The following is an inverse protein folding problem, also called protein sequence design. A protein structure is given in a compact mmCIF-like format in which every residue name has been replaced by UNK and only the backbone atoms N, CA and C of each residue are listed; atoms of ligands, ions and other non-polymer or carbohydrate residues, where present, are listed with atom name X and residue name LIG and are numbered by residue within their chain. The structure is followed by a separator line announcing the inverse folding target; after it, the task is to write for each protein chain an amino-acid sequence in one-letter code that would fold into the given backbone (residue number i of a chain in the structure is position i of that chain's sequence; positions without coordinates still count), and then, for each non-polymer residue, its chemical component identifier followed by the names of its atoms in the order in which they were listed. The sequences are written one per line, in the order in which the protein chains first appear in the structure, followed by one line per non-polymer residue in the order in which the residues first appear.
data_IF_122637746149
#
_entry.id   IF_122637746149
#
_cell.length_a   1.000
_cell.length_b   1.000
_cell.length_c   1.000
_cell.angle_alpha   90.00
_cell.angle_beta   90.00
_cell.angle_gamma   90.00
#
_symmetry.space_group_name_H-M   'P 1'
#
loop_
_entity.id
_entity.type
_entity.pdbx_description
1 polymer ?
#
# COMPACT_ATOMS: atom_id res chain seq x y z
N UNK A 1 15.12 -0.38 -4.92
CA UNK A 1 14.75 -2.04 -4.57
C UNK A 1 13.88 -2.63 -5.08
N UNK A 2 12.28 -1.80 -5.76
CA UNK A 2 11.53 -2.33 -6.17
C UNK A 2 11.62 -2.74 -7.86
N UNK A 3 13.04 -2.32 -8.64
CA UNK A 3 13.25 -1.97 -9.34
C UNK A 3 13.70 -3.52 -10.23
N UNK A 4 14.31 -4.07 -9.06
CA UNK A 4 15.40 -5.53 -8.72
C UNK A 4 14.28 -6.60 -9.20
N UNK A 5 13.51 -6.34 -8.07
CA UNK A 5 13.08 -8.02 -7.69
C UNK A 5 11.91 -8.34 -8.48
N UNK A 6 12.13 -10.25 -8.44
CA UNK A 6 11.16 -10.79 -9.26
C UNK A 6 9.42 -10.69 -9.11
N UNK A 7 9.26 -9.71 -7.96
CA UNK A 7 7.81 -9.61 -7.89
C UNK A 7 6.98 -9.29 -8.65
N UNK A 8 7.46 -8.77 -9.78
CA UNK A 8 6.60 -8.32 -10.62
C UNK A 8 7.19 -8.67 -12.27
N UNK A 9 6.77 -9.14 -12.74
CA UNK A 9 6.64 -9.20 -14.56
C UNK A 9 6.90 -7.62 -15.17
N UNK A 10 7.80 -7.45 -16.02
CA UNK A 10 7.65 -6.70 -16.82
C UNK A 10 6.28 -5.77 -17.07
N UNK A 11 5.59 -6.46 -17.83
CA UNK A 11 4.27 -6.21 -17.53
C UNK A 11 3.82 -5.74 -16.37
N UNK A 12 3.94 -6.61 -15.51
CA UNK A 12 3.04 -6.01 -14.36
C UNK A 12 3.99 -4.49 -13.59
N UNK A 13 4.89 -4.54 -14.08
CA UNK A 13 6.12 -3.11 -14.10
C UNK A 13 5.31 -1.97 -14.54
N UNK A 14 5.32 -2.36 -16.00
CA UNK A 14 4.73 -1.20 -17.16
C UNK A 14 2.96 -1.00 -16.49
N UNK A 15 2.32 -1.76 -16.10
CA UNK A 15 0.86 -1.59 -15.69
C UNK A 15 0.58 -1.24 -14.13
N UNK A 16 1.34 -1.15 -13.34
CA UNK A 16 2.05 -0.38 -11.96
C UNK A 16 2.16 1.15 -12.59
N UNK A 17 3.06 1.29 -14.02
CA UNK A 17 3.43 2.68 -13.79
C UNK A 17 2.19 3.56 -14.50
N UNK A 18 1.14 2.48 -15.00
CA UNK A 18 0.37 3.13 -16.03
C UNK A 18 -1.04 3.78 -15.10
N UNK A 19 -0.53 3.43 -14.03
CA UNK A 19 -1.71 4.08 -12.52
C UNK A 19 -0.85 5.56 -12.91
N UNK A 20 -0.02 5.91 -12.87
CA UNK A 20 0.43 7.34 -13.22
C UNK A 20 -0.19 8.06 -14.42
N UNK A 21 -1.04 7.80 -14.85
CA UNK A 21 -1.53 8.08 -16.41
C UNK A 21 -3.25 7.92 -16.40
N UNK A 22 -3.70 6.54 -15.62
CA UNK A 22 -4.48 6.30 -15.34
C UNK A 22 -5.92 7.45 -14.89
N UNK A 23 -7.33 7.40 -15.75
CA UNK A 23 -7.92 8.60 -15.03
C UNK A 23 -8.80 8.29 -14.18
N UNK A 24 -8.90 9.22 -13.01
CA UNK A 24 -9.60 9.28 -11.40
C UNK A 24 -11.02 8.53 -11.78
N UNK A 25 -11.17 8.22 -11.06
CA UNK A 25 -13.10 7.12 -11.63
C UNK A 25 -14.07 8.66 -11.89
N UNK A 26 -14.93 8.96 -12.35
CA UNK A 26 -15.35 9.66 -12.45
C UNK A 26 -16.73 9.96 -12.30
N UNK A 27 -17.46 8.19 -11.88
CA UNK A 27 -18.54 7.93 -11.68
C UNK A 27 -18.86 6.84 -10.04
N UNK A 28 -19.20 7.59 -9.11
CA UNK A 28 -19.45 7.03 -7.88
C UNK A 28 -20.85 6.27 -7.63
N UNK A 29 -20.35 5.29 -8.91
CA UNK A 29 -22.32 4.67 -8.97
C UNK A 29 -21.85 3.67 -8.07
N UNK A 30 -21.20 3.16 -7.70
CA UNK A 30 -20.86 2.32 -6.52
C UNK A 30 -19.51 2.26 -5.62
N UNK A 31 -20.49 3.19 -4.33
CA UNK A 31 -19.41 3.35 -3.00
C UNK A 31 -18.92 2.43 -2.58
N UNK A 32 -19.54 0.69 -2.46
CA UNK A 32 -18.75 -0.06 -1.97
C UNK A 32 -18.45 -1.35 -3.29
N UNK A 33 -16.86 -0.79 -3.93
CA UNK A 33 -16.28 -1.66 -4.42
C UNK A 33 -15.68 -2.95 -3.05
N UNK A 34 -15.39 -3.85 -4.30
CA UNK A 34 -14.24 -5.30 -3.24
C UNK A 34 -13.04 -4.41 -3.40
N UNK A 35 -12.17 -4.76 -2.59
CA UNK A 35 -10.67 -4.81 -2.21
C UNK A 35 -10.07 -5.57 -3.80
N UNK A 36 -10.29 -6.50 -4.07
CA UNK A 36 -10.09 -6.98 -5.22
C UNK A 36 -10.02 -6.30 -6.61
N UNK A 37 -11.06 -6.05 -6.50
CA UNK A 37 -12.11 -4.96 -7.48
C UNK A 37 -10.93 -3.97 -7.89
N UNK A 38 -11.01 -3.37 -7.02
CA UNK A 38 -10.06 -1.60 -7.15
C UNK A 38 -8.52 -1.82 -7.37
N UNK A 39 -8.01 -2.76 -6.83
CA UNK A 39 -6.52 -3.44 -7.06
C UNK A 39 -6.01 -3.59 -8.66
N UNK A 40 -7.01 -5.11 -8.98
CA UNK A 40 -7.09 -4.99 -10.19
C UNK A 40 -7.18 -4.13 -11.37
N UNK A 41 -8.34 -3.24 -11.28
CA UNK A 41 -8.54 -2.22 -11.91
C UNK A 41 -7.02 -1.28 -12.05
N UNK A 42 -6.98 -0.56 -10.98
CA UNK A 42 -5.74 0.68 -10.77
C UNK A 42 -4.50 -0.15 -10.45
N UNK A 43 -3.89 -1.46 -10.33
CA UNK A 43 -2.60 -1.81 -9.98
C UNK A 43 -2.29 -3.18 -10.83
N UNK A 44 -3.27 -3.86 -11.45
CA UNK A 44 -3.62 -4.67 -12.58
C UNK A 44 -3.70 -6.42 -11.56
N UNK A 45 -3.61 -7.04 -11.67
CA UNK A 45 -3.87 -8.31 -11.64
C UNK A 45 -2.60 -9.47 -10.88
N UNK A 46 -2.10 -8.65 -10.78
CA UNK A 46 -0.52 -9.16 -10.76
C UNK A 46 0.00 -8.70 -9.17
N UNK A 47 -0.62 -7.41 -9.13
CA UNK A 47 -0.11 -6.79 -7.66
C UNK A 47 -1.34 -7.23 -7.23
N UNK A 48 -2.59 -7.59 -7.66
CA UNK A 48 -3.66 -8.14 -6.50
C UNK A 48 -3.11 -9.71 -5.93
N UNK A 49 -2.64 -10.43 -6.77
CA UNK A 49 -2.17 -12.16 -6.31
C UNK A 49 -0.90 -11.87 -5.22
N UNK A 50 0.08 -11.19 -6.02
CA UNK A 50 1.34 -10.96 -4.93
C UNK A 50 1.64 -10.34 -3.92
N UNK A 51 0.93 -9.30 -3.72
CA UNK A 51 0.86 -8.02 -3.06
C UNK A 51 -0.26 -8.12 -2.07
N UNK A 52 -1.66 -7.85 -2.87
CA UNK A 52 -2.78 -7.39 -1.98
C UNK A 52 -3.84 -8.51 -1.25
N UNK A 53 -3.40 -9.68 -1.94
CA UNK A 53 -4.29 -11.06 -1.18
C UNK A 53 -3.22 -11.68 -0.30
N UNK A 54 -2.01 -11.43 0.10
CA UNK A 54 -1.04 -11.64 1.44
C UNK A 54 -1.46 -10.78 2.21
N UNK A 55 -1.25 -9.83 1.93
CA UNK A 55 -1.36 -8.28 2.91
C UNK A 55 -2.93 -9.04 3.40
N UNK A 56 -3.90 -8.73 2.88
CA UNK A 56 -5.40 -9.43 3.29
C UNK A 56 -5.58 -10.34 3.80
N UNK A 57 -5.31 -11.45 3.26
CA UNK A 57 -5.16 -12.79 4.36
C UNK A 57 -4.53 -12.75 5.64
N UNK A 58 -3.23 -12.28 5.50
CA UNK A 58 -2.28 -11.64 6.94
C UNK A 58 -2.79 -10.66 8.26
N UNK A 59 -3.87 -9.55 7.18
CA UNK A 59 -4.25 -8.81 8.47
C UNK A 59 -5.69 -9.03 8.76
N UNK A 60 -6.21 -9.99 7.93
CA UNK A 60 -8.05 -9.91 7.88
C UNK A 60 -8.18 -11.34 7.63
N UNK A 61 -7.46 -12.17 7.00
CA UNK A 61 -7.93 -13.98 7.58
C UNK A 61 -8.86 -13.43 6.53
N UNK A 62 -9.14 -12.67 5.26
CA UNK A 62 -10.39 -12.97 4.57
C UNK A 62 -10.10 -12.70 2.91
N UNK A 63 -11.11 -13.20 2.16
CA UNK A 63 -10.88 -12.78 0.98
C UNK A 63 -11.16 -11.46 -0.20
N UNK A 64 -10.11 -11.22 -0.94
CA UNK A 64 -9.92 -9.69 -1.12
C UNK A 64 -11.46 -9.59 -2.16
N UNK A 65 -11.78 -10.65 -2.47
CA UNK A 65 -13.17 -10.24 -3.20
C UNK A 65 -14.70 -9.92 -2.52
N UNK A 66 -14.46 -10.35 -1.54
CA UNK A 66 -15.57 -10.09 -0.26
C UNK A 66 -15.10 -8.75 0.34
N UNK A 67 -14.04 -8.80 0.59
CA UNK A 67 -13.84 -7.17 1.61
C UNK A 67 -13.83 -5.77 0.74
N UNK A 68 -15.17 -5.12 1.09
CA UNK A 68 -15.16 -3.67 1.18
C UNK A 68 -14.21 -2.88 1.85
N UNK A 69 -13.94 -2.30 0.21
CA UNK A 69 -12.48 -1.19 0.53
C UNK A 69 -13.48 0.18 1.12
N UNK A 70 -14.17 0.47 1.29
CA UNK A 70 -14.93 1.39 1.80
C UNK A 70 -14.80 1.30 3.27
N UNK A 71 -15.21 -0.20 3.79
CA UNK A 71 -15.29 -0.03 4.85
C UNK A 71 -14.15 -0.32 5.42
N UNK A 72 -13.16 -1.35 4.93
CA UNK A 72 -11.64 -0.99 5.67
C UNK A 72 -10.73 -0.54 5.28
N UNK A 73 -10.89 -0.20 4.09
CA UNK A 73 -9.60 0.91 3.59
C UNK A 73 -10.15 2.12 3.18
N UNK A 74 -11.14 3.19 3.69
CA UNK A 74 -11.70 4.46 2.82
C UNK A 74 -10.39 5.14 2.31
N UNK A 75 -9.02 5.63 3.06
CA UNK A 75 -8.14 6.05 2.72
C UNK A 75 -7.85 5.90 0.97
N UNK A 76 -7.77 4.22 0.81
CA UNK A 76 -7.30 4.45 -0.82
C UNK A 76 -7.79 5.24 -1.70
N UNK A 77 -9.33 5.25 -1.10
CA UNK A 77 -10.67 5.85 -2.26
C UNK A 77 -10.29 7.45 -2.27
N UNK A 78 -9.82 7.91 -0.68
CA UNK A 78 -9.45 9.53 -0.73
C UNK A 78 -8.18 9.89 -1.62
N UNK A 79 -6.90 8.59 -1.27
CA UNK A 79 -6.04 9.21 -1.91
C UNK A 79 -6.25 8.61 -3.85
N UNK A 80 -7.20 8.23 -3.71
CA UNK A 80 -7.14 8.17 -5.48
C UNK A 80 -8.19 9.10 -6.23
N UNK A 81 -8.71 9.50 -5.06
CA UNK A 81 -9.83 11.21 -5.35
C UNK A 81 -8.82 12.49 -5.32
N UNK A 82 -7.80 12.35 -4.22
CA UNK A 82 -7.12 13.90 -4.18
C UNK A 82 -5.69 13.98 -5.33
N UNK A 83 -5.10 12.86 -5.50
CA UNK A 83 -3.80 12.33 -6.38
C UNK A 83 -4.30 11.68 -7.64
N UNK A 84 -5.27 11.28 -7.84
CA UNK A 84 -5.42 10.35 -9.43
C UNK A 84 -4.83 9.20 -9.61
N UNK A 85 -3.74 9.36 -9.08
CA UNK A 85 -3.07 8.00 -9.02
C UNK A 85 -2.51 7.36 -7.37
N UNK A 86 -2.76 6.30 -7.31
CA UNK A 86 -2.43 5.64 -5.76
C UNK A 86 -0.96 5.82 -5.51
N UNK A 87 -0.27 5.08 -7.04
CA UNK A 87 1.41 5.30 -6.93
C UNK A 87 1.86 5.73 -6.39
N UNK A 88 1.65 7.46 -6.93
CA UNK A 88 2.03 8.98 -6.88
C UNK A 88 1.49 9.51 -5.29
N UNK A 89 0.49 9.05 -4.95
CA UNK A 89 -0.01 9.05 -3.65
C UNK A 89 0.68 8.54 -2.55
N UNK A 90 1.06 7.32 -2.54
CA UNK A 90 1.84 6.62 -1.59
C UNK A 90 3.31 6.98 -1.66
N UNK A 91 3.88 7.41 -3.09
CA UNK A 91 4.73 7.83 -2.86
C UNK A 91 5.40 9.04 -2.43
N UNK A 92 4.53 10.16 -2.58
CA UNK A 92 4.49 11.69 -1.82
C UNK A 92 4.33 11.31 -0.17
N UNK A 93 3.49 10.02 0.46
CA UNK A 93 3.18 9.84 1.56
C UNK A 93 4.34 9.32 2.47
N UNK A 94 5.26 8.61 1.53
CA UNK A 94 6.44 7.93 1.70
C UNK A 94 7.45 9.12 1.92
N UNK A 95 7.52 9.72 1.18
CA UNK A 95 8.24 10.90 1.35
C UNK A 95 8.49 11.64 2.60
N UNK A 96 6.55 12.64 2.97
CA UNK A 96 6.63 12.84 3.93
C UNK A 96 6.66 12.65 5.03
N UNK A 97 7.04 10.70 5.04
CA UNK A 97 6.86 10.31 6.41
C UNK A 97 8.67 10.33 6.62
N UNK A 98 9.52 10.31 5.72
CA UNK A 98 11.18 10.16 5.60
C UNK A 98 11.27 11.36 6.08
N UNK A 99 10.76 12.56 6.11
CA UNK A 99 11.36 13.90 5.95
C UNK A 99 10.30 14.50 6.98
N UNK A 100 9.67 13.82 7.97
CA UNK A 100 9.06 14.07 9.63
C UNK A 100 10.07 13.78 10.44
N UNK A 101 10.63 15.53 10.88
CA UNK A 101 11.81 15.72 12.06
C UNK A 101 11.80 14.69 12.77
N UNK A 102 10.37 13.84 13.62
CA UNK A 102 10.15 13.49 14.95
C UNK A 102 10.11 12.02 14.48
N UNK A 103 10.62 11.09 13.80
CA UNK A 103 10.75 10.19 13.33
C UNK A 103 12.21 9.74 13.75
N UNK A 104 12.63 9.93 14.66
CA UNK A 104 14.04 9.37 15.47
C UNK A 104 13.53 7.80 15.27
N UNK A 105 14.21 7.11 14.10
CA UNK A 105 14.81 5.86 14.64
C UNK A 105 15.40 5.51 15.92
N UNK A 106 14.62 5.02 16.51
CA UNK A 106 14.91 4.74 17.97
C UNK A 106 16.38 3.20 17.35
N UNK A 107 17.10 4.56 18.18
CA UNK A 107 18.91 3.39 17.96
C UNK A 107 18.88 2.39 18.85
N UNK A 108 19.32 1.47 18.81
CA UNK A 108 19.77 0.40 19.88
C UNK A 108 19.35 1.05 21.37
N UNK A 109 18.66 0.47 21.97
CA UNK A 109 18.47 0.77 23.17
C UNK A 109 19.48 0.44 24.38
N UNK A 110 20.20 0.91 24.26
CA UNK A 110 21.59 0.05 24.50
C UNK A 110 21.54 0.02 26.29
N UNK A 111 19.99 1.05 26.80
CA UNK A 111 20.05 0.79 28.18
C UNK A 111 18.88 -0.01 28.89
N UNK A 112 18.50 -1.07 28.29
CA UNK A 112 17.50 -1.54 28.63
C UNK A 112 17.99 -3.14 28.87
N UNK A 113 19.29 -2.91 29.13
CA UNK A 113 19.95 -4.29 29.94
C UNK A 113 21.32 -3.85 30.91
N UNK A 114 21.12 -3.56 31.62
CA UNK A 114 21.59 -3.38 33.17
C UNK A 114 21.95 -4.53 33.70
N UNK A 115 22.95 -4.77 33.24
CA UNK A 115 23.45 -6.42 34.29
C UNK A 115 24.17 -5.72 35.07
N UNK A 116 24.30 -5.97 36.23
CA UNK A 116 25.05 -5.77 37.38
C UNK A 116 26.18 -6.40 37.69
N UNK A 117 27.37 -5.46 37.63
CA UNK A 117 28.61 -5.39 37.52
C UNK A 117 29.12 -6.08 38.64
N UNK A 118 28.27 -6.71 40.01
CA UNK A 118 29.38 -7.34 41.07
C UNK A 118 28.62 -7.93 41.38
N UNK A 119 28.55 -9.52 41.78
CA UNK A 119 27.99 -9.83 43.13
C UNK A 119 26.82 -10.57 43.55
#
# INVERSE_FOLDING_TARGET
PFLRSPIFSWFGKLRLAADLVLPRRRNTSNPDESLAHFVRRRLGQQALERMAQPMVGGIYTSDPEELSLQATMPRFLEMEQQHRSLVLAMWRQRRKMRHSPNSQPSGPRYGLFVSLDQG
#
